data_IF_076177276379
#
_entry.id   IF_076177276379
#
_cell.length_a   1.000
_cell.length_b   1.000
_cell.length_c   1.000
_cell.angle_alpha   90.00
_cell.angle_beta   90.00
_cell.angle_gamma   90.00
#
_symmetry.space_group_name_H-M   'P 1'
#
loop_
_entity.id
_entity.type
_entity.pdbx_description
1 polymer ?
#
# COMPACT_ATOMS: atom_id res chain seq x y z
N UNK A 1 11.04 -1.67 -15.28
CA UNK A 1 11.29 -0.52 -13.53
C UNK A 1 9.75 0.19 -13.15
N UNK A 2 8.94 -0.53 -12.65
CA UNK A 2 7.86 0.72 -12.87
C UNK A 2 8.46 2.01 -11.72
N UNK A 3 8.79 3.20 -12.01
CA UNK A 3 8.84 4.04 -11.12
C UNK A 3 7.60 4.58 -10.38
N UNK A 4 7.75 4.35 -8.80
CA UNK A 4 6.61 4.65 -7.85
C UNK A 4 6.50 6.09 -7.56
N UNK A 5 5.75 6.51 -8.15
CA UNK A 5 5.68 8.09 -7.55
C UNK A 5 4.51 8.29 -6.37
N UNK A 6 4.32 9.76 -5.88
CA UNK A 6 3.72 9.87 -5.05
C UNK A 6 1.64 10.00 -5.31
N UNK A 7 1.77 10.12 -6.36
CA UNK A 7 0.77 10.31 -7.11
C UNK A 7 -0.11 9.14 -7.66
N UNK A 8 0.75 8.21 -8.20
CA UNK A 8 0.66 6.96 -8.33
C UNK A 8 0.31 5.91 -7.21
N UNK A 9 0.89 6.51 -5.74
CA UNK A 9 0.35 6.04 -4.59
C UNK A 9 -0.74 6.28 -4.26
N UNK A 10 -0.98 7.42 -4.13
CA UNK A 10 -2.64 8.01 -3.42
C UNK A 10 -3.02 7.39 -4.51
N UNK A 11 -3.58 7.33 -6.18
CA UNK A 11 -4.03 6.48 -6.60
C UNK A 11 -4.50 5.18 -6.43
N UNK A 12 -3.54 4.38 -6.13
CA UNK A 12 -3.62 2.93 -6.24
C UNK A 12 -3.64 2.54 -4.49
N UNK A 13 -3.16 2.66 -3.59
CA UNK A 13 -3.45 2.52 -2.56
C UNK A 13 -4.84 2.21 -1.86
N UNK A 14 -5.85 2.79 -2.62
CA UNK A 14 -7.48 3.59 -2.21
C UNK A 14 -8.10 2.13 -3.13
N UNK A 15 -7.85 1.80 -4.10
CA UNK A 15 -8.12 0.65 -4.81
C UNK A 15 -7.58 -0.65 -4.22
N UNK A 16 -6.86 -0.79 -3.25
CA UNK A 16 -6.71 -1.40 -2.28
C UNK A 16 -7.58 -1.58 -1.15
N UNK A 17 -8.38 -0.43 -0.66
CA UNK A 17 -9.23 -0.84 0.34
C UNK A 17 -8.12 0.70 1.60
N UNK A 18 -7.09 1.12 0.93
CA UNK A 18 -5.98 1.75 1.78
C UNK A 18 -6.29 3.44 1.95
N UNK A 19 -6.66 3.57 2.84
CA UNK A 19 -7.60 5.10 2.51
C UNK A 19 -6.20 5.68 3.63
N UNK A 20 -6.08 5.24 4.80
CA UNK A 20 -5.06 5.63 5.81
C UNK A 20 -3.88 4.72 6.16
N UNK A 21 -2.41 5.07 6.58
CA UNK A 21 -1.75 4.24 6.63
C UNK A 21 -2.15 3.74 8.23
N UNK A 22 -0.95 2.82 8.48
CA UNK A 22 -0.95 2.16 9.92
C UNK A 22 -0.93 2.54 11.15
N UNK A 23 0.00 4.22 11.16
CA UNK A 23 -0.71 4.75 12.43
C UNK A 23 -1.18 5.76 12.29
N UNK A 24 -2.62 5.99 11.06
CA UNK A 24 -4.09 6.33 11.52
C UNK A 24 -3.97 7.64 10.22
N UNK A 25 -2.60 7.98 9.67
CA UNK A 25 -2.57 8.74 9.05
C UNK A 25 -3.32 9.19 7.53
N UNK A 26 -3.92 9.56 7.01
CA UNK A 26 -4.29 9.98 5.47
C UNK A 26 -3.19 9.58 4.80
N UNK A 27 -3.26 8.91 3.15
CA UNK A 27 -2.25 8.55 2.82
C UNK A 27 -1.72 9.57 1.62
N UNK A 28 -2.60 10.88 1.62
CA UNK A 28 -2.52 12.27 0.93
C UNK A 28 -1.40 12.85 1.39
N UNK A 29 -1.32 13.09 2.91
CA UNK A 29 -0.39 13.37 4.06
C UNK A 29 0.79 13.09 4.46
N UNK A 30 1.17 12.14 3.65
CA UNK A 30 2.61 11.82 4.05
C UNK A 30 3.37 11.56 2.90
N UNK A 31 4.60 11.44 3.18
CA UNK A 31 5.41 11.36 2.10
C UNK A 31 5.62 10.19 1.36
N UNK A 32 5.86 10.08 0.34
CA UNK A 32 6.25 9.11 -0.88
C UNK A 32 7.08 7.80 -0.33
N UNK A 33 8.00 8.14 0.69
CA UNK A 33 8.70 7.07 1.18
C UNK A 33 7.68 5.78 2.34
N UNK A 34 6.75 6.65 3.22
CA UNK A 34 5.35 5.90 4.02
C UNK A 34 4.45 5.44 2.88
N UNK A 35 4.35 6.20 2.07
CA UNK A 35 2.89 5.67 0.21
C UNK A 35 4.31 4.12 0.14
N UNK A 36 5.33 4.53 -0.10
CA UNK A 36 5.99 3.24 -0.85
C UNK A 36 5.83 2.06 0.30
N UNK A 37 6.14 2.08 1.63
CA UNK A 37 6.09 1.27 2.54
C UNK A 37 4.91 0.59 2.65
N UNK A 38 3.62 1.17 3.04
CA UNK A 38 2.66 1.06 3.50
C UNK A 38 1.79 0.11 2.10
N UNK A 39 2.28 0.36 0.66
CA UNK A 39 2.12 -0.37 -0.17
C UNK A 39 2.51 -1.71 -0.26
N UNK A 40 4.26 -1.68 -0.23
CA UNK A 40 4.61 -3.02 -0.06
C UNK A 40 4.02 -3.63 1.27
N UNK A 41 3.68 -3.12 2.34
CA UNK A 41 3.04 -3.95 3.60
C UNK A 41 2.14 -4.70 3.23
N UNK A 42 0.83 -4.07 2.39
CA UNK A 42 -0.42 -4.71 1.94
C UNK A 42 -0.23 -5.89 0.89
N UNK A 43 1.34 -5.45 0.04
CA UNK A 43 1.22 -6.40 -1.17
C UNK A 43 1.66 -7.74 -0.37
N UNK A 44 2.53 -7.46 0.84
CA UNK A 44 2.80 -8.80 1.50
C UNK A 44 1.68 -9.47 2.21
N UNK A 45 1.27 -8.41 2.73
CA UNK A 45 0.01 -9.20 3.38
C UNK A 45 -0.83 -9.58 2.37
N UNK A 46 -1.33 -9.51 1.58
CA UNK A 46 -2.42 -9.46 0.43
C UNK A 46 -1.64 -11.27 0.11
N UNK A 47 -0.12 -11.37 -0.77
CA UNK A 47 0.48 -12.32 -0.86
C UNK A 47 0.38 -13.28 0.11
N UNK A 48 0.37 -13.22 1.66
CA UNK A 48 0.54 -14.29 2.65
C UNK A 48 -0.93 -14.62 2.75
N UNK A 49 -1.77 -14.02 2.83
CA UNK A 49 -3.77 -14.39 2.52
C UNK A 49 -3.60 -15.25 1.82
N UNK A 50 -3.49 -14.73 0.12
CA UNK A 50 -3.24 -15.53 -1.06
C UNK A 50 -2.51 -16.86 -1.01
N UNK A 51 -1.60 -16.70 0.14
CA UNK A 51 -0.56 -18.12 0.40
C UNK A 51 -0.92 -19.45 1.18
N UNK A 52 -1.93 -19.08 2.10
CA UNK A 52 -2.77 -19.69 3.05
C UNK A 52 -3.63 -20.26 2.62
N UNK A 53 -4.42 -20.38 1.38
CA UNK A 53 -5.52 -20.80 0.66
C UNK A 53 -5.04 -22.07 -0.06
N UNK A 54 -3.50 -22.68 -0.52
CA UNK A 54 -3.31 -23.84 -0.72
C UNK A 54 -2.96 -24.95 0.36
N UNK A 55 -3.46 -25.20 1.16
CA UNK A 55 -2.76 -26.40 2.48
C UNK A 55 -4.22 -26.72 2.61
#
# INVERSE_FOLDING_TARGET
MQTLDKNNLINRLPKMGIYHTSDGRNIEDVSLYTLMWTYISVKCDAARAYGEETQ
#
